data_IF_624721372421
#
_entry.id   IF_624721372421
#
_cell.length_a   1.000
_cell.length_b   1.000
_cell.length_c   1.000
_cell.angle_alpha   90.00
_cell.angle_beta   90.00
_cell.angle_gamma   90.00
#
_symmetry.space_group_name_H-M   'P 1'
#
loop_
_entity.id
_entity.type
_entity.pdbx_description
1 polymer ?
#
# COMPACT_ATOMS: atom_id res chain seq x y z
N UNK A 1 -15.21 -15.62 3.59
CA UNK A 1 -13.92 -16.07 3.92
C UNK A 1 -12.94 -15.23 4.33
N UNK A 2 -12.24 -15.02 5.55
CA UNK A 2 -12.09 -13.40 6.15
C UNK A 2 -10.58 -13.62 6.41
N UNK A 3 -9.84 -14.99 6.09
CA UNK A 3 -8.56 -15.25 6.54
C UNK A 3 -7.51 -14.74 5.21
N UNK A 4 -8.00 -14.14 4.45
CA UNK A 4 -6.92 -14.08 3.23
C UNK A 4 -6.74 -12.47 3.11
N UNK A 5 -7.12 -11.36 3.86
CA UNK A 5 -6.66 -10.29 3.89
C UNK A 5 -6.02 -9.79 4.57
N UNK A 6 -4.84 -9.79 4.54
CA UNK A 6 -3.45 -9.72 5.26
C UNK A 6 -3.81 -8.41 6.19
N UNK A 7 -4.42 -7.37 5.83
CA UNK A 7 -4.88 -6.40 6.98
C UNK A 7 -5.60 -6.86 7.91
N UNK A 8 -6.79 -7.57 7.52
CA UNK A 8 -7.72 -8.18 8.79
C UNK A 8 -6.96 -9.38 9.54
N UNK A 9 -6.06 -10.15 8.84
CA UNK A 9 -5.27 -10.57 9.77
C UNK A 9 -4.33 -10.17 10.58
N UNK A 10 -3.97 -8.93 10.67
CA UNK A 10 -2.96 -8.33 11.24
C UNK A 10 -3.79 -7.67 12.40
N UNK A 11 -4.77 -7.21 12.51
CA UNK A 11 -5.98 -6.64 13.07
C UNK A 11 -6.03 -7.65 14.39
N UNK A 12 -6.36 -8.84 13.49
CA UNK A 12 -7.33 -9.88 14.67
C UNK A 12 -6.05 -10.38 15.39
N UNK A 13 -4.60 -10.47 14.90
CA UNK A 13 -3.48 -10.84 15.83
C UNK A 13 -3.06 -9.92 16.86
N UNK A 14 -3.73 -8.67 16.59
CA UNK A 14 -3.07 -7.48 17.75
C UNK A 14 -4.32 -7.92 18.63
N UNK A 15 -5.38 -7.77 18.19
CA UNK A 15 -6.94 -7.62 18.82
C UNK A 15 -6.05 -9.08 20.28
N UNK A 16 -6.81 -10.05 19.48
CA UNK A 16 -6.29 -11.51 20.22
C UNK A 16 -5.28 -11.40 21.38
N UNK A 17 -4.03 -10.82 20.41
CA UNK A 17 -2.52 -10.35 21.82
C UNK A 17 -3.11 -9.58 22.75
N UNK A 18 -3.99 -8.87 22.63
CA UNK A 18 -4.15 -7.83 23.76
C UNK A 18 -5.48 -8.15 24.85
N UNK A 19 -6.18 -9.14 24.03
CA UNK A 19 -7.76 -9.83 24.44
C UNK A 19 -7.13 -10.76 25.51
N UNK A 20 -6.09 -11.60 25.24
CA UNK A 20 -5.11 -12.59 26.46
C UNK A 20 -4.88 -11.64 27.37
N UNK A 21 -4.02 -10.90 27.09
CA UNK A 21 -3.24 -10.14 27.87
C UNK A 21 -4.44 -9.23 28.94
N UNK A 22 -4.96 -8.75 28.47
CA UNK A 22 -6.31 -8.02 29.67
C UNK A 22 -6.87 -9.35 30.13
N UNK A 23 -7.51 -10.49 29.65
CA UNK A 23 -7.65 -11.46 30.44
C UNK A 23 -9.20 -11.48 30.57
N UNK A 24 -10.33 -10.45 30.33
CA UNK A 24 -11.47 -9.90 29.86
C UNK A 24 -11.82 -10.40 28.59
N UNK A 25 -12.56 -11.62 28.27
CA UNK A 25 -13.12 -11.76 26.86
C UNK A 25 -14.38 -11.85 26.94
N UNK A 26 -15.24 -11.01 27.10
CA UNK A 26 -16.68 -10.45 26.25
C UNK A 26 -16.92 -9.96 25.25
N UNK A 27 -18.24 -9.69 25.00
CA UNK A 27 -18.33 -9.13 23.51
C UNK A 27 -18.08 -7.96 23.27
N UNK A 28 -18.65 -6.78 24.50
CA UNK A 28 -18.36 -5.12 24.15
C UNK A 28 -16.78 -5.03 24.57
N UNK A 29 -15.86 -6.08 24.90
CA UNK A 29 -14.33 -5.52 24.94
C UNK A 29 -13.65 -6.23 23.70
N UNK A 30 -14.08 -7.06 22.97
CA UNK A 30 -13.80 -7.92 21.82
C UNK A 30 -13.90 -6.45 21.17
N UNK A 31 -15.31 -6.05 20.86
CA UNK A 31 -15.38 -4.63 19.82
C UNK A 31 -14.73 -3.25 20.32
N UNK A 32 -14.18 -3.54 21.57
CA UNK A 32 -13.63 -1.93 22.00
C UNK A 32 -12.10 -2.15 21.40
N UNK A 33 -11.22 -3.82 21.71
CA UNK A 33 -10.06 -3.66 20.93
C UNK A 33 -9.92 -4.27 19.73
N UNK A 34 -10.83 -5.14 18.81
CA UNK A 34 -10.75 -4.59 17.31
C UNK A 34 -10.69 -2.98 17.05
N UNK A 35 -11.20 -2.43 17.43
CA UNK A 35 -11.67 -1.12 16.88
C UNK A 35 -10.91 -0.10 17.30
N UNK A 36 -10.06 -0.75 18.25
CA UNK A 36 -8.62 0.15 18.79
C UNK A 36 -7.64 -0.52 17.78
N UNK A 37 -7.52 -1.36 17.51
CA UNK A 37 -6.05 -2.28 16.62
C UNK A 37 -6.18 -1.88 15.21
N UNK A 38 -7.63 -1.91 14.74
CA UNK A 38 -7.97 -1.45 13.15
C UNK A 38 -7.32 -0.03 12.93
N UNK A 39 -7.62 0.75 13.84
CA UNK A 39 -7.40 2.02 13.80
C UNK A 39 -6.07 2.08 13.83
N UNK A 40 -5.20 1.70 14.94
CA UNK A 40 -3.29 1.44 14.81
C UNK A 40 -3.36 0.89 13.61
N UNK A 41 -3.53 -0.26 12.83
CA UNK A 41 -2.93 -0.83 11.76
C UNK A 41 -3.29 0.00 10.65
N UNK A 42 -4.45 0.93 10.93
CA UNK A 42 -4.80 1.87 9.56
C UNK A 42 -3.72 2.94 9.96
N UNK A 43 -3.05 3.50 10.76
CA UNK A 43 -2.17 4.55 11.29
C UNK A 43 -0.78 4.10 10.24
N UNK A 44 -0.61 2.74 11.09
CA UNK A 44 0.90 2.45 10.47
C UNK A 44 1.19 2.14 9.11
N UNK A 45 -0.60 1.96 8.47
CA UNK A 45 -0.08 2.17 6.63
C UNK A 45 -0.01 2.75 6.68
N UNK A 46 -0.82 4.29 6.94
CA UNK A 46 -0.42 5.81 6.59
C UNK A 46 0.71 6.38 6.29
N UNK A 47 1.28 5.51 7.92
CA UNK A 47 2.81 6.82 8.11
C UNK A 47 4.10 5.23 7.46
N UNK A 48 3.64 4.29 7.30
CA UNK A 48 4.37 3.60 6.23
C UNK A 48 4.72 4.17 4.89
N UNK A 49 3.42 4.55 3.88
CA UNK A 49 3.54 5.11 2.53
C UNK A 49 4.20 6.15 2.53
N UNK A 50 3.52 7.67 3.76
CA UNK A 50 4.42 8.45 3.83
C UNK A 50 5.73 8.45 3.95
N UNK A 51 6.08 7.45 4.64
CA UNK A 51 7.66 7.47 5.24
C UNK A 51 8.70 7.34 3.70
N UNK A 52 7.92 6.05 2.77
CA UNK A 52 8.18 5.63 1.42
C UNK A 52 7.89 7.05 0.70
N UNK A 53 7.33 7.80 0.33
CA UNK A 53 6.86 9.13 -0.80
C UNK A 53 8.13 10.18 0.15
N UNK A 54 8.18 10.15 1.37
CA UNK A 54 9.28 11.28 1.69
C UNK A 54 10.63 10.57 1.51
N UNK A 55 11.09 9.86 1.52
CA UNK A 55 12.35 9.25 1.45
C UNK A 55 12.45 9.15 -0.61
N UNK A 56 11.47 9.47 -1.29
CA UNK A 56 11.54 8.82 -2.58
C UNK A 56 11.58 10.46 -3.19
N UNK A 57 11.74 11.05 -1.86
CA UNK A 57 11.15 12.64 -2.55
C UNK A 57 9.96 13.20 -3.67
N UNK A 58 8.58 12.13 -3.33
CA UNK A 58 7.65 12.25 -3.92
C UNK A 58 6.41 13.18 -3.12
N UNK A 59 5.73 14.16 -4.24
CA UNK A 59 4.94 15.25 -3.33
C UNK A 59 3.63 14.76 -4.24
N UNK A 60 2.53 15.61 -3.41
CA UNK A 60 1.14 16.02 -4.03
C UNK A 60 0.55 14.30 -4.53
N UNK A 61 0.94 13.39 -3.77
CA UNK A 61 0.04 11.76 -4.10
C UNK A 61 -1.63 12.56 -2.93
N UNK A 62 -2.31 11.78 -4.11
CA UNK A 62 -3.83 12.06 -3.25
C UNK A 62 -3.97 11.07 -2.36
N UNK A 63 -4.49 11.35 -1.44
CA UNK A 63 -5.04 10.58 0.20
C UNK A 63 -5.51 9.11 -0.32
N UNK A 64 -5.84 9.03 -1.30
CA UNK A 64 -6.88 7.91 -1.57
C UNK A 64 -5.66 6.83 -2.19
N UNK A 65 -4.72 7.47 -2.98
CA UNK A 65 -3.44 6.72 -3.53
C UNK A 65 -3.06 6.11 -2.12
N UNK A 66 -2.68 7.36 -1.12
CA UNK A 66 -1.44 7.43 -0.41
C UNK A 66 -1.96 6.07 0.86
N UNK A 67 -2.95 5.63 1.46
CA UNK A 67 -3.81 4.74 1.78
C UNK A 67 -3.96 3.36 0.87
N UNK A 68 -3.88 3.63 -0.08
CA UNK A 68 -3.52 2.29 -1.03
C UNK A 68 -2.55 1.70 -1.26
N UNK A 69 -1.50 3.13 -1.20
CA UNK A 69 -0.21 2.73 -1.18
C UNK A 69 0.31 1.82 0.17
N UNK A 70 -0.12 2.30 1.48
CA UNK A 70 -0.05 1.71 2.69
C UNK A 70 -0.61 0.54 2.82
N UNK A 71 -1.47 -0.10 2.10
CA UNK A 71 -2.20 -1.31 2.25
C UNK A 71 -0.80 -2.52 1.86
N UNK A 72 -0.08 -1.70 1.08
CA UNK A 72 1.22 -2.94 0.43
C UNK A 72 2.12 -3.13 1.71
N UNK A 73 2.16 -2.15 2.92
CA UNK A 73 2.80 -3.22 3.68
C UNK A 73 3.02 -4.55 4.75
N UNK A 74 1.24 -4.44 5.00
CA UNK A 74 0.91 -5.80 4.98
C UNK A 74 0.92 -7.02 3.94
N UNK A 75 1.13 -6.51 2.77
CA UNK A 75 1.20 -7.33 1.40
C UNK A 75 2.48 -8.50 1.36
N UNK A 76 2.39 -9.50 1.08
CA UNK A 76 3.69 -10.26 0.78
C UNK A 76 3.35 -10.63 -0.91
N UNK A 77 4.62 -10.90 -1.58
CA UNK A 77 4.40 -11.31 -3.10
C UNK A 77 5.83 -12.29 -2.99
N UNK A 78 5.88 -13.56 -3.39
CA UNK A 78 7.29 -14.01 -3.74
C UNK A 78 8.32 -14.47 -2.49
N UNK A 79 7.97 -13.89 -1.18
CA UNK A 79 8.51 -13.90 -0.39
C UNK A 79 8.90 -12.25 0.33
N UNK A 80 8.70 -11.18 -0.55
CA UNK A 80 9.18 -9.74 -0.37
C UNK A 80 7.86 -9.16 -0.16
N UNK A 81 7.86 -8.46 0.66
CA UNK A 81 7.05 -7.00 1.10
C UNK A 81 6.43 -6.39 0.01
N UNK A 82 5.37 -5.74 -0.65
CA UNK A 82 5.15 -5.14 -1.97
C UNK A 82 5.63 -3.65 -1.60
N UNK A 83 5.36 -2.88 -0.67
CA UNK A 83 5.34 -1.85 -0.23
C UNK A 83 7.19 -1.38 -0.33
N UNK A 84 7.64 -2.55 0.09
CA UNK A 84 8.91 -2.05 0.16
C UNK A 84 9.67 -2.92 -1.59
N UNK A 85 8.97 -3.33 -1.88
CA UNK A 85 9.42 -3.77 -3.60
C UNK A 85 8.94 -2.70 -4.74
N UNK A 86 7.96 -2.02 -3.97
CA UNK A 86 7.66 -0.77 -4.95
C UNK A 86 8.57 0.47 -4.34
N UNK A 87 8.98 0.71 -3.31
CA UNK A 87 10.06 1.50 -3.24
C UNK A 87 11.22 0.82 -3.71
N UNK A 88 12.01 -0.07 -3.52
CA UNK A 88 12.85 -0.16 -4.35
C UNK A 88 12.99 -0.40 -6.17
N UNK A 89 12.22 -0.84 -6.46
CA UNK A 89 11.46 -0.71 -7.89
C UNK A 89 11.59 0.92 -8.28
N UNK A 90 11.19 1.73 -7.30
CA UNK A 90 11.41 3.37 -7.66
C UNK A 90 12.58 4.16 -7.69
N UNK A 91 13.37 3.47 -6.59
CA UNK A 91 14.82 3.77 -6.04
C UNK A 91 15.39 3.30 -7.53
N UNK A 92 15.30 2.26 -7.96
CA UNK A 92 16.44 1.53 -9.00
C UNK A 92 15.71 2.21 -10.63
N UNK A 93 14.59 2.48 -10.73
CA UNK A 93 14.03 3.10 -11.91
C UNK A 93 14.62 4.75 -11.80
N UNK A 94 14.67 5.29 -10.45
CA UNK A 94 14.92 6.59 -10.95
C UNK A 94 16.81 6.76 -11.18
N UNK A 95 17.22 5.65 -10.25
CA UNK A 95 18.80 6.02 -10.75
C UNK A 95 19.17 5.31 -12.40
N UNK A 96 18.31 4.27 -12.92
CA UNK A 96 18.36 4.53 -14.32
C UNK A 96 17.97 5.60 -15.16
N UNK A 97 16.88 6.60 -14.62
CA UNK A 97 16.27 7.53 -15.11
C UNK A 97 17.44 8.53 -14.89
N UNK A 98 18.56 8.96 -13.93
CA UNK A 98 19.73 9.84 -13.73
C UNK A 98 20.73 9.15 -14.98
N UNK A 99 20.76 8.34 -15.17
CA UNK A 99 22.24 8.03 -15.99
C UNK A 99 21.71 8.35 -17.42
N UNK A 100 20.65 7.88 -18.00
CA UNK A 100 19.81 8.43 -19.34
C UNK A 100 19.30 9.62 -19.39
N UNK A 101 19.05 10.31 -18.97
CA UNK A 101 19.12 11.35 -19.23
C UNK A 101 16.95 11.79 -19.11
N UNK A 102 16.48 11.15 -18.38
CA UNK A 102 15.16 11.05 -18.17
C UNK A 102 14.77 11.63 -16.40
N UNK A 103 13.30 12.69 -16.16
CA UNK A 103 12.92 12.79 -15.28
C UNK A 103 13.36 11.87 -14.15
N UNK A 104 13.60 12.08 -13.55
CA UNK A 104 13.84 11.03 -12.36
C UNK A 104 12.94 10.75 -11.45
N UNK A 105 11.69 12.16 -11.25
CA UNK A 105 10.90 12.00 -10.65
C UNK A 105 9.64 11.61 -10.59
N UNK A 106 9.34 11.90 -12.09
CA UNK A 106 8.66 11.18 -13.14
C UNK A 106 8.50 9.91 -12.72
N UNK A 107 9.98 9.13 -13.32
CA UNK A 107 10.58 7.76 -13.27
C UNK A 107 10.26 6.74 -11.80
N UNK A 108 10.36 7.61 -10.57
CA UNK A 108 9.73 7.34 -9.24
C UNK A 108 8.81 6.83 -9.09
N UNK A 109 8.17 7.91 -9.33
CA UNK A 109 6.77 7.92 -9.19
C UNK A 109 5.46 6.94 -10.08
N UNK A 110 6.40 6.88 -10.97
CA UNK A 110 5.44 5.46 -11.87
C UNK A 110 6.08 4.01 -11.97
N UNK A 111 7.53 3.96 -11.12
CA UNK A 111 8.26 2.76 -10.62
C UNK A 111 7.48 2.76 -9.54
N UNK A 112 7.33 3.36 -8.12
CA UNK A 112 6.37 3.36 -6.60
C UNK A 112 4.78 2.85 -7.05
N UNK A 113 4.03 3.51 -8.28
CA UNK A 113 2.87 3.15 -8.26
C UNK A 113 2.51 2.34 -9.20
N UNK A 114 3.28 1.61 -9.91
CA UNK A 114 3.46 0.39 -11.09
C UNK A 114 2.29 -0.55 -10.60
N UNK A 115 2.43 -1.14 -9.32
CA UNK A 115 1.43 -2.35 -8.50
C UNK A 115 0.57 -1.46 -7.74
N UNK A 116 0.59 -0.70 -7.43
CA UNK A 116 0.02 -0.19 -6.24
C UNK A 116 -1.70 -0.82 -6.05
N UNK A 117 -2.28 -0.85 -6.93
CA UNK A 117 -3.63 -1.57 -7.28
C UNK A 117 -3.68 -3.24 -6.51
N UNK A 118 -2.42 -3.68 -6.28
CA UNK A 118 -2.40 -5.14 -5.11
C UNK A 118 -2.83 -4.39 -3.86
N UNK A 119 -3.33 -3.32 -3.11
CA UNK A 119 -3.76 -2.70 -2.31
C UNK A 119 -5.28 -3.12 -2.39
N UNK A 120 -5.55 -3.35 -3.39
CA UNK A 120 -7.31 -3.47 -3.65
C UNK A 120 -8.07 -4.64 -3.94
N UNK A 121 -7.48 -5.89 -3.99
CA UNK A 121 -7.84 -6.88 -5.17
C UNK A 121 -8.22 -7.66 -4.26
N UNK A 122 -8.15 -7.66 -2.92
CA UNK A 122 -8.97 -8.06 -1.88
C UNK A 122 -11.24 -8.04 -1.52
N UNK A 123 -10.97 -6.47 -1.77
CA UNK A 123 -12.19 -5.93 -1.44
C UNK A 123 -12.71 -5.63 -2.92
N UNK A 124 -12.53 -5.56 -4.06
CA UNK A 124 -12.48 -5.15 -5.31
C UNK A 124 -12.62 -6.56 -6.08
N UNK A 125 -13.78 -6.41 -7.51
CA UNK A 125 -13.04 -7.09 -8.61
C UNK A 125 -12.24 -6.33 -9.28
N UNK A 126 -11.49 -7.16 -9.88
CA UNK A 126 -10.62 -6.83 -11.20
C UNK A 126 -9.32 -7.45 -10.92
N UNK A 127 -8.47 -7.10 -11.84
CA UNK A 127 -6.94 -7.04 -12.09
C UNK A 127 -6.04 -6.31 -10.91
N UNK A 128 -5.25 -6.17 -10.50
CA UNK A 128 -4.44 -5.08 -10.15
C UNK A 128 -4.01 -3.99 -10.70
N UNK A 129 -3.63 -4.24 -11.78
CA UNK A 129 -3.45 -3.99 -13.05
C UNK A 129 -4.89 -2.52 -13.29
N UNK A 130 -5.58 -3.44 -13.02
CA UNK A 130 -7.23 -2.22 -13.45
C UNK A 130 -7.06 -1.60 -12.72
N UNK A 131 -7.75 -1.94 -11.16
CA UNK A 131 -7.76 -1.54 -10.21
C UNK A 131 -6.85 -0.14 -9.86
N UNK A 132 -5.41 -0.65 -10.21
CA UNK A 132 -4.65 0.32 -10.27
C UNK A 132 -4.43 2.06 -11.09
N UNK A 133 -5.09 1.40 -12.09
CA UNK A 133 -5.21 2.21 -13.33
C UNK A 133 -6.25 3.26 -13.25
N UNK A 134 -7.05 2.59 -12.90
CA UNK A 134 -8.59 3.02 -12.26
C UNK A 134 -8.31 4.23 -10.76
N UNK A 135 -8.03 3.92 -9.91
CA UNK A 135 -7.49 4.22 -8.94
C UNK A 135 -6.76 5.54 -9.29
N UNK A 136 -5.48 6.02 -9.82
CA UNK A 136 -4.71 6.62 -10.34
C UNK A 136 -4.90 7.82 -11.20
N UNK A 137 -6.28 6.89 -12.30
CA UNK A 137 -6.89 7.92 -13.35
C UNK A 137 -7.87 8.87 -13.23
N UNK A 138 -8.94 8.46 -11.57
CA UNK A 138 -9.57 9.03 -10.81
C UNK A 138 -9.15 10.31 -10.54
N UNK A 139 -7.84 10.51 -10.43
CA UNK A 139 -6.82 11.38 -9.83
C UNK A 139 -6.26 12.14 -10.24
N UNK A 140 -6.30 11.91 -11.84
CA UNK A 140 -5.62 12.77 -12.62
C UNK A 140 -3.97 12.58 -12.43
N UNK A 141 -3.80 11.55 -12.21
CA UNK A 141 -2.18 11.18 -11.83
C UNK A 141 -1.40 11.20 -13.52
N UNK A 142 -0.79 11.10 -13.53
CA UNK A 142 -0.03 11.66 -15.08
C UNK A 142 0.10 10.25 -16.05
N UNK A 143 -0.07 10.82 -17.51
CA UNK A 143 0.24 9.52 -18.48
C UNK A 143 1.19 8.81 -18.32
N UNK A 144 2.50 9.06 -18.16
CA UNK A 144 3.35 7.92 -17.86
C UNK A 144 3.56 7.06 -16.69
N UNK A 145 2.57 7.72 -16.04
CA UNK A 145 2.93 7.00 -14.41
C UNK A 145 1.30 5.95 -15.10
N UNK A 146 0.46 6.18 -15.15
CA UNK A 146 -0.98 5.81 -15.75
C UNK A 146 -0.04 4.44 -16.96
N UNK A 147 0.53 5.02 -18.02
CA UNK A 147 1.38 4.05 -18.75
C UNK A 147 1.99 2.88 -18.00
N UNK A 148 2.89 2.91 -17.18
CA UNK A 148 3.77 2.28 -16.21
C UNK A 148 2.38 1.03 -15.52
N UNK A 149 1.58 1.53 -15.16
CA UNK A 149 0.81 0.94 -14.31
C UNK A 149 0.10 -0.18 -15.12
N UNK A 150 -0.42 0.38 -16.86
CA UNK A 150 -0.97 -0.74 -17.90
C UNK A 150 0.36 -1.79 -18.49
N UNK A 151 1.80 -1.45 -18.16
CA UNK A 151 2.55 -1.87 -18.82
C UNK A 151 3.80 -3.08 -18.44
N UNK A 152 3.35 -2.85 -17.00
CA UNK A 152 4.64 -3.30 -16.14
C UNK A 152 4.72 -5.32 -16.23
N UNK A 153 3.59 -5.83 -16.97
CA UNK A 153 4.11 -7.43 -16.72
C UNK A 153 4.53 -7.52 -18.00
#
# INVERSE_FOLDING_TARGET
MSAFDPVRREVARIALQRLVEDGRIHPGRIEEIVAKAAKEIDQEMLDAAEEVLYELGIHGVPPEIVKTLGRLRFRTSYGQNQLRHSKEVAQLAGSMASEIGLDIQATKRAGLLHDVGKGMTHDQEGTHVELGYRLCKKHGEDPIVLNAIKAHH
#
